data_IF_112355478056
#
_entry.id   IF_112355478056
#
_cell.length_a   1.000
_cell.length_b   1.000
_cell.length_c   1.000
_cell.angle_alpha   90.00
_cell.angle_beta   90.00
_cell.angle_gamma   90.00
#
_symmetry.space_group_name_H-M   'P 1'
#
loop_
_entity.id
_entity.type
_entity.pdbx_description
1 polymer ?
#
# COMPACT_ATOMS: atom_id res chain seq x y z
N UNK A 1 24.06 -66.98 8.82
CA UNK A 1 23.78 -65.00 9.69
C UNK A 1 22.46 -65.81 9.98
N UNK A 2 22.30 -65.33 11.46
CA UNK A 2 21.32 -65.79 12.60
C UNK A 2 20.35 -64.95 12.15
N UNK A 3 18.91 -65.77 12.48
CA UNK A 3 17.58 -64.96 12.17
C UNK A 3 17.47 -63.39 13.34
N UNK A 4 18.34 -64.44 14.10
CA UNK A 4 18.45 -62.78 14.98
C UNK A 4 18.81 -61.65 15.19
N UNK A 5 20.03 -61.83 13.82
CA UNK A 5 20.53 -60.31 13.50
C UNK A 5 19.86 -59.55 12.25
N UNK A 6 19.12 -60.40 11.77
CA UNK A 6 17.86 -59.53 10.68
C UNK A 6 16.42 -58.94 11.17
N UNK A 7 16.67 -60.04 12.40
CA UNK A 7 15.10 -58.77 12.70
C UNK A 7 15.56 -57.60 13.80
N UNK A 8 17.29 -57.71 14.22
CA UNK A 8 17.46 -56.32 15.19
C UNK A 8 17.73 -55.47 14.52
N UNK A 9 18.09 -55.77 12.77
CA UNK A 9 18.41 -54.73 11.88
C UNK A 9 16.80 -53.78 11.46
N UNK A 10 15.75 -54.75 11.15
CA UNK A 10 14.39 -54.51 11.16
C UNK A 10 13.90 -53.43 12.07
N UNK A 11 14.42 -53.94 13.38
CA UNK A 11 13.81 -53.38 14.49
C UNK A 11 14.44 -52.39 14.57
N UNK A 12 15.60 -52.21 14.37
CA UNK A 12 16.37 -51.10 14.39
C UNK A 12 15.93 -49.80 13.70
N UNK A 13 15.30 -50.07 12.67
CA UNK A 13 15.20 -49.37 11.03
C UNK A 13 13.93 -49.05 11.40
N UNK A 14 13.07 -49.03 12.35
CA UNK A 14 11.50 -48.76 13.28
C UNK A 14 11.54 -48.00 14.24
N UNK A 15 12.32 -47.80 14.72
CA UNK A 15 12.94 -46.43 15.83
C UNK A 15 13.21 -45.53 15.63
N UNK A 16 13.63 -44.85 14.18
CA UNK A 16 13.27 -43.88 13.94
C UNK A 16 12.48 -43.35 13.76
N UNK A 17 11.59 -42.87 14.45
CA UNK A 17 10.44 -42.00 14.80
C UNK A 17 10.53 -41.19 13.74
N UNK A 18 9.73 -41.07 12.83
CA UNK A 18 9.39 -40.53 11.88
C UNK A 18 8.62 -39.26 12.58
N UNK A 19 8.91 -38.61 13.49
CA UNK A 19 8.39 -37.03 13.23
C UNK A 19 9.50 -36.76 11.76
N UNK A 20 8.33 -36.81 10.78
CA UNK A 20 7.89 -36.09 9.32
C UNK A 20 7.87 -34.64 10.14
N UNK A 21 9.36 -34.03 10.43
CA UNK A 21 8.67 -32.17 10.58
C UNK A 21 8.40 -32.26 8.83
N UNK A 22 7.24 -31.73 8.72
CA UNK A 22 6.01 -31.42 7.34
C UNK A 22 6.96 -30.71 6.70
N UNK A 23 7.94 -31.28 5.47
CA UNK A 23 8.57 -30.69 4.88
C UNK A 23 7.78 -29.21 4.22
N UNK A 24 8.23 -27.90 4.79
CA UNK A 24 7.46 -27.28 3.72
C UNK A 24 7.55 -27.34 2.63
N UNK A 25 6.55 -27.14 1.30
CA UNK A 25 6.73 -27.33 0.19
C UNK A 25 5.75 -26.10 -0.32
N UNK A 26 6.37 -25.63 -1.86
CA UNK A 26 5.42 -24.43 -1.96
C UNK A 26 3.76 -24.33 -1.96
N UNK A 27 3.53 -25.61 -2.07
CA UNK A 27 1.57 -25.50 -2.10
C UNK A 27 1.51 -25.42 -0.50
N UNK A 28 2.32 -25.77 0.57
CA UNK A 28 1.92 -26.00 1.93
C UNK A 28 3.30 -24.70 2.76
N UNK A 29 3.33 -23.56 1.62
CA UNK A 29 4.15 -22.41 2.07
C UNK A 29 3.01 -21.21 3.27
N UNK A 30 3.55 -21.38 4.87
CA UNK A 30 2.69 -20.63 5.16
C UNK A 30 2.09 -19.50 4.77
N UNK A 31 2.65 -18.35 4.25
CA UNK A 31 2.65 -17.08 3.75
C UNK A 31 1.93 -17.11 2.50
N UNK A 32 1.41 -18.55 2.03
CA UNK A 32 1.18 -18.29 0.28
C UNK A 32 -0.47 -17.62 0.29
N UNK A 33 -1.24 -18.18 0.97
CA UNK A 33 -2.24 -18.11 1.42
C UNK A 33 -2.91 -16.29 1.59
N UNK A 34 -1.91 -15.86 2.61
CA UNK A 34 -2.33 -14.39 3.07
C UNK A 34 -1.55 -13.11 2.06
N UNK A 35 -0.25 -14.06 1.60
CA UNK A 35 -0.22 -12.82 -0.01
C UNK A 35 -0.77 -13.60 -1.26
N UNK A 36 -1.65 -14.34 -1.55
CA UNK A 36 -2.65 -14.70 -2.30
C UNK A 36 -3.80 -13.98 -2.10
N UNK A 37 -4.24 -13.33 -1.50
CA UNK A 37 -5.52 -12.99 -0.51
C UNK A 37 -4.64 -11.28 -1.03
N UNK A 38 -3.87 -10.86 -0.40
CA UNK A 38 -3.59 -9.46 -0.50
C UNK A 38 -3.42 -9.26 -1.68
N UNK A 39 -2.63 -9.69 -2.73
CA UNK A 39 -2.27 -9.44 -4.08
C UNK A 39 -3.87 -9.52 -4.97
N UNK A 40 -4.91 -10.32 -4.74
CA UNK A 40 -6.08 -10.54 -4.95
C UNK A 40 -6.74 -9.00 -4.84
N UNK A 41 -6.90 -8.75 -3.38
CA UNK A 41 -7.44 -7.80 -2.81
C UNK A 41 -6.59 -6.17 -3.84
N UNK A 42 -5.73 -6.44 -4.05
CA UNK A 42 -5.04 -5.17 -4.55
C UNK A 42 -4.81 -4.82 -5.96
N UNK A 43 -5.55 -6.02 -6.99
CA UNK A 43 -5.62 -5.99 -8.21
C UNK A 43 -7.47 -6.52 -8.63
N UNK A 44 -7.80 -6.20 -7.52
CA UNK A 44 -9.82 -6.41 -7.55
C UNK A 44 -10.17 -5.25 -8.23
N UNK A 45 -9.31 -3.93 -8.29
CA UNK A 45 -9.77 -2.52 -8.85
C UNK A 45 -10.00 -2.28 -10.81
N UNK A 46 -9.54 -3.81 -11.37
CA UNK A 46 -9.16 -4.20 -12.57
C UNK A 46 -10.65 -4.93 -12.75
N UNK A 47 -11.32 -3.84 -13.61
CA UNK A 47 -12.71 -4.29 -14.33
C UNK A 47 -12.44 -4.98 -15.66
N UNK A 48 -11.59 -5.22 -15.73
CA UNK A 48 -11.18 -6.33 -16.68
C UNK A 48 -11.13 -7.78 -16.26
N UNK A 49 -10.47 -8.11 -15.29
CA UNK A 49 -10.64 -9.29 -14.74
C UNK A 49 -9.56 -9.82 -14.81
N UNK A 50 -8.47 -9.40 -15.77
CA UNK A 50 -7.08 -9.82 -16.41
C UNK A 50 -6.33 -10.00 -15.42
N UNK A 51 -6.20 -9.43 -14.51
CA UNK A 51 -4.78 -8.97 -13.25
C UNK A 51 -5.51 -10.55 -12.68
N UNK A 52 -6.69 -10.40 -12.02
CA UNK A 52 -7.26 -11.50 -10.81
C UNK A 52 -7.06 -12.91 -11.97
N UNK A 53 -6.91 -13.52 -13.56
CA UNK A 53 -6.93 -14.51 -13.96
C UNK A 53 -5.23 -14.63 -13.84
N UNK A 54 -4.63 -13.87 -13.99
CA UNK A 54 -2.81 -13.82 -14.02
C UNK A 54 -2.40 -14.15 -12.65
N UNK A 55 -2.86 -13.39 -11.61
CA UNK A 55 -2.28 -13.84 -10.47
C UNK A 55 -2.96 -15.17 -10.29
N UNK A 56 -4.26 -15.78 -10.23
CA UNK A 56 -4.42 -16.85 -9.69
C UNK A 56 -3.47 -18.25 -10.65
N UNK A 57 -3.09 -17.68 -12.21
CA UNK A 57 -2.55 -18.79 -12.71
C UNK A 57 -0.81 -18.52 -12.57
N UNK A 58 -0.24 -17.98 -11.80
CA UNK A 58 0.88 -17.67 -11.02
C UNK A 58 1.04 -18.41 -10.48
N UNK A 59 0.37 -18.14 -8.76
CA UNK A 59 -0.01 -18.69 -8.17
C UNK A 59 -0.06 -20.50 -7.82
N UNK A 60 -0.82 -20.59 -8.74
CA UNK A 60 -1.02 -22.01 -8.95
C UNK A 60 0.44 -22.81 -9.97
N UNK A 61 1.11 -21.62 -10.53
CA UNK A 61 2.33 -22.29 -10.84
C UNK A 61 3.43 -22.19 -10.11
N UNK A 62 3.51 -20.89 -9.01
CA UNK A 62 3.66 -21.56 -7.04
C UNK A 62 3.88 -22.79 -6.55
N UNK A 63 2.48 -23.05 -6.32
CA UNK A 63 2.17 -24.06 -6.02
C UNK A 63 2.76 -25.92 -6.20
N UNK A 64 2.70 -25.20 -7.40
CA UNK A 64 3.93 -26.36 -8.39
C UNK A 64 4.87 -26.45 -8.57
N UNK A 65 5.51 -25.67 -7.59
CA UNK A 65 7.54 -25.44 -8.21
C UNK A 65 7.93 -26.17 -7.43
N UNK A 66 8.93 -26.66 -7.99
CA UNK A 66 10.31 -27.17 -7.09
C UNK A 66 10.97 -26.08 -6.57
N UNK A 67 11.13 -25.84 -5.34
CA UNK A 67 11.94 -24.96 -4.69
C UNK A 67 13.54 -25.05 -5.26
N UNK A 68 14.42 -24.02 -5.99
CA UNK A 68 15.57 -23.94 -5.75
C UNK A 68 15.94 -22.73 -5.24
N UNK A 69 17.45 -22.57 -5.29
CA UNK A 69 18.10 -21.50 -4.86
C UNK A 69 18.20 -21.00 -6.07
N UNK A 70 17.46 -19.40 -6.01
CA UNK A 70 17.58 -18.39 -6.94
C UNK A 70 18.32 -17.07 -7.11
N UNK A 71 18.68 -16.57 -7.52
CA UNK A 71 19.60 -15.38 -8.06
C UNK A 71 19.07 -14.05 -7.34
N UNK A 72 19.58 -12.60 -7.25
CA UNK A 72 19.12 -11.80 -7.00
C UNK A 72 18.47 -11.18 -8.25
N UNK A 73 18.82 -11.37 -9.49
CA UNK A 73 18.45 -10.94 -10.87
C UNK A 73 16.96 -11.71 -10.93
N UNK A 74 16.63 -12.81 -10.47
CA UNK A 74 15.56 -13.86 -10.57
C UNK A 74 14.45 -13.19 -9.60
N UNK A 75 15.04 -12.64 -8.53
CA UNK A 75 13.89 -12.41 -7.18
C UNK A 75 13.44 -11.28 -7.45
N UNK A 76 14.40 -9.90 -8.32
CA UNK A 76 14.33 -8.63 -8.43
C UNK A 76 13.89 -8.15 -6.68
N UNK A 77 12.44 -6.71 -6.75
CA UNK A 77 11.61 -6.54 -5.81
C UNK A 77 12.47 -7.09 -4.43
N UNK A 78 12.08 -8.68 -4.55
CA UNK A 78 12.53 -9.57 -3.48
C UNK A 78 13.51 -10.45 -3.07
N UNK A 79 14.58 -9.43 -3.64
CA UNK A 79 15.74 -9.95 -3.85
C UNK A 79 17.05 -10.37 -2.59
N UNK A 80 16.04 -10.06 -1.40
CA UNK A 80 16.44 -10.42 0.40
C UNK A 80 16.54 -12.05 0.41
N UNK A 81 15.76 -12.53 -0.40
CA UNK A 81 15.58 -14.45 -0.29
C UNK A 81 16.37 -14.98 -1.12
N UNK A 82 17.43 -14.24 -2.21
CA UNK A 82 18.33 -15.25 -2.58
C UNK A 82 19.39 -15.88 -2.46
N UNK A 83 19.78 -16.83 -3.09
CA UNK A 83 19.92 -17.98 -2.03
C UNK A 83 19.07 -18.99 -1.53
N UNK A 84 18.41 -18.48 -0.87
CA UNK A 84 17.10 -19.76 -0.55
C UNK A 84 16.61 -20.83 -1.47
N UNK A 85 16.10 -21.50 -0.86
CA UNK A 85 15.60 -22.61 -1.68
C UNK A 85 13.71 -21.88 -2.14
N UNK A 86 13.70 -21.04 -3.15
CA UNK A 86 12.39 -20.35 -3.07
C UNK A 86 11.60 -21.11 -4.41
N UNK A 87 10.50 -20.95 -4.16
CA UNK A 87 9.53 -21.32 -4.97
C UNK A 87 8.89 -19.74 -5.88
N UNK A 88 9.71 -18.91 -5.72
CA UNK A 88 9.44 -17.87 -6.55
C UNK A 88 9.60 -17.86 -7.91
N UNK A 89 9.77 -17.35 -8.97
CA UNK A 89 9.88 -16.99 -10.35
C UNK A 89 9.92 -15.31 -10.56
N UNK A 90 10.70 -14.48 -11.70
CA UNK A 90 10.66 -13.63 -12.23
C UNK A 90 8.96 -13.23 -12.25
N UNK A 91 8.58 -13.83 -12.36
CA UNK A 91 6.85 -13.46 -12.85
C UNK A 91 5.92 -13.48 -11.58
N UNK A 92 6.17 -14.07 -10.55
CA UNK A 92 5.59 -14.11 -9.08
C UNK A 92 6.12 -12.64 -8.73
N UNK A 93 7.45 -12.22 -8.81
CA UNK A 93 8.19 -11.49 -8.48
C UNK A 93 7.72 -9.72 -9.33
N UNK A 94 7.48 -10.06 -10.66
CA UNK A 94 6.60 -8.90 -11.50
C UNK A 94 5.18 -8.64 -11.08
N UNK A 95 4.33 -9.89 -10.64
CA UNK A 95 3.23 -9.48 -10.19
C UNK A 95 3.13 -8.97 -8.48
N UNK A 96 3.91 -9.49 -7.53
CA UNK A 96 4.08 -8.96 -6.13
C UNK A 96 4.35 -7.49 -6.64
N UNK A 97 5.55 -6.67 -7.21
CA UNK A 97 5.80 -5.28 -7.28
C UNK A 97 4.60 -4.79 -8.22
N UNK A 98 4.16 -5.51 -8.73
CA UNK A 98 2.66 -4.56 -9.90
C UNK A 98 1.51 -4.42 -8.53
N UNK A 99 1.12 -5.33 -8.03
CA UNK A 99 0.21 -5.27 -7.17
C UNK A 99 0.21 -4.57 -5.66
N UNK A 100 1.72 -4.70 -5.34
CA UNK A 100 2.16 -3.77 -4.25
C UNK A 100 1.80 -1.76 -4.88
N UNK A 101 2.60 -1.99 -6.07
CA UNK A 101 2.27 -0.85 -6.96
C UNK A 101 0.88 -0.07 -6.73
N UNK A 102 -0.23 -0.86 -7.09
CA UNK A 102 -1.45 -1.03 -7.31
C UNK A 102 -1.93 0.01 -5.26
N UNK A 103 -1.41 -0.77 -4.72
CA UNK A 103 -1.33 -0.11 -3.34
C UNK A 103 -1.85 1.43 -3.37
N UNK A 104 -1.04 2.26 -4.18
CA UNK A 104 -0.99 3.90 -4.30
C UNK A 104 -2.29 4.30 -4.86
N UNK A 105 -2.76 3.79 -5.56
CA UNK A 105 -4.01 4.06 -6.60
C UNK A 105 -5.16 4.41 -5.60
N UNK A 106 -6.12 3.75 -4.93
CA UNK A 106 -6.75 4.33 -3.79
C UNK A 106 -6.57 5.66 -2.78
N UNK A 107 -5.03 5.22 -2.70
CA UNK A 107 -4.93 6.81 -2.20
C UNK A 107 -4.58 8.12 -2.83
N UNK A 108 -4.23 7.78 -4.40
CA UNK A 108 -4.07 9.12 -5.40
C UNK A 108 -5.87 9.88 -5.73
N UNK A 109 -6.49 8.62 -5.87
CA UNK A 109 -8.38 8.86 -6.45
C UNK A 109 -8.65 9.88 -5.39
N UNK A 110 -8.76 9.68 -3.66
CA UNK A 110 -9.11 10.13 -2.60
C UNK A 110 -8.99 11.41 -2.46
N UNK A 111 -10.16 12.11 -2.12
CA UNK A 111 -10.01 13.54 -1.54
C UNK A 111 -9.24 13.73 -0.65
N UNK A 112 -8.06 14.40 -0.54
CA UNK A 112 -7.30 14.66 0.65
C UNK A 112 -8.11 15.83 1.59
N UNK A 113 -7.65 16.80 2.49
CA UNK A 113 -7.88 17.82 3.18
C UNK A 113 -7.77 18.77 2.31
N UNK A 114 -7.15 19.00 1.49
CA UNK A 114 -6.70 20.05 0.74
C UNK A 114 -7.51 20.02 -0.05
N UNK A 115 -8.09 19.11 -1.05
CA UNK A 115 -9.03 19.65 -1.77
C UNK A 115 -10.44 19.49 -0.81
N UNK A 116 -10.69 18.98 0.42
CA UNK A 116 -11.64 19.67 1.45
C UNK A 116 -11.52 21.04 1.46
N UNK A 117 -10.53 21.30 1.96
CA UNK A 117 -10.10 23.26 1.96
C UNK A 117 -10.52 23.82 1.00
N UNK A 118 -10.50 23.73 -0.41
CA UNK A 118 -10.87 24.44 -1.88
C UNK A 118 -12.22 24.44 -1.47
N UNK A 119 -13.09 23.12 -1.66
CA UNK A 119 -14.39 23.43 -1.20
C UNK A 119 -14.86 24.00 0.32
N UNK A 120 -14.24 23.99 1.07
CA UNK A 120 -14.93 24.69 2.19
C UNK A 120 -14.75 26.73 2.32
N UNK A 121 -13.53 26.48 1.41
CA UNK A 121 -12.78 27.69 1.35
C UNK A 121 -14.03 28.70 -0.11
N UNK A 122 -14.69 27.77 -0.95
CA UNK A 122 -15.77 28.15 -1.84
C UNK A 122 -16.90 28.86 -1.20
N UNK A 123 -17.16 27.66 -0.02
CA UNK A 123 -18.72 27.39 0.84
C UNK A 123 -19.17 28.66 1.20
N UNK A 124 -17.59 29.18 2.16
CA UNK A 124 -17.58 29.85 3.04
C UNK A 124 -17.70 31.74 2.51
N UNK A 125 -17.20 31.54 1.06
CA UNK A 125 -16.68 32.97 0.42
C UNK A 125 -17.91 33.14 -0.09
N UNK A 126 -18.61 32.13 -0.75
CA UNK A 126 -20.20 32.47 -1.35
C UNK A 126 -21.21 32.57 -0.07
N UNK A 127 -20.90 32.04 1.11
CA UNK A 127 -22.02 32.04 2.11
C UNK A 127 -22.15 33.41 2.97
N UNK A 128 -20.57 33.99 3.34
CA UNK A 128 -20.54 35.71 3.91
C UNK A 128 -20.35 36.30 2.94
N UNK A 129 -19.79 36.20 1.27
CA UNK A 129 -19.78 36.92 0.92
C UNK A 129 -20.14 37.47 -0.32
N UNK A 130 -21.44 36.77 -0.45
CA UNK A 130 -22.15 36.89 -1.92
C UNK A 130 -22.62 37.83 -3.20
N UNK A 131 -22.52 38.74 -1.81
CA UNK A 131 -22.62 40.40 -2.43
C UNK A 131 -21.49 41.00 -2.97
N UNK A 132 -19.91 40.52 -2.21
CA UNK A 132 -18.35 41.57 -2.72
C UNK A 132 -17.76 40.46 -3.29
N UNK A 133 -18.04 38.89 -3.85
CA UNK A 133 -17.47 38.39 -4.94
C UNK A 133 -17.23 39.24 -6.49
N UNK A 134 -16.36 39.14 -6.77
CA UNK A 134 -15.66 39.99 -7.87
C UNK A 134 -16.19 39.53 -9.35
N UNK A 135 -16.09 38.14 -9.42
CA UNK A 135 -15.82 37.58 -10.82
C UNK A 135 -17.43 36.26 -11.02
N UNK A 136 -18.50 36.43 -10.03
CA UNK A 136 -19.16 35.31 -9.75
C UNK A 136 -19.13 34.12 -9.06
N UNK A 137 -20.13 33.28 -8.76
CA UNK A 137 -19.63 32.46 -7.63
C UNK A 137 -18.05 31.80 -7.30
N UNK A 138 -17.64 31.76 -6.13
CA UNK A 138 -16.32 31.03 -6.23
C UNK A 138 -16.58 29.68 -5.88
N UNK A 139 -15.69 28.66 -7.30
CA UNK A 139 -15.43 27.21 -7.33
C UNK A 139 -14.02 26.83 -7.08
N UNK A 140 -14.37 25.58 -6.24
CA UNK A 140 -13.16 25.06 -5.85
C UNK A 140 -11.97 25.22 -7.19
N UNK A 141 -12.88 24.66 -8.46
CA UNK A 141 -12.40 24.15 -9.59
C UNK A 141 -11.57 25.41 -10.27
N UNK A 142 -12.60 26.78 -10.34
CA UNK A 142 -12.04 27.93 -10.41
C UNK A 142 -11.11 28.47 -9.82
N UNK A 143 -10.61 28.09 -8.34
CA UNK A 143 -9.51 28.10 -7.25
C UNK A 143 -8.21 27.12 -8.24
N UNK A 144 -9.00 25.85 -8.30
CA UNK A 144 -7.70 24.94 -8.65
C UNK A 144 -7.11 24.85 -9.83
N UNK A 145 -7.63 25.86 -10.61
CA UNK A 145 -7.09 26.17 -12.10
C UNK A 145 -6.23 27.20 -12.28
N UNK A 146 -6.69 28.08 -11.11
CA UNK A 146 -6.34 29.74 -11.51
C UNK A 146 -4.06 29.72 -11.05
N UNK A 147 -4.06 29.88 -11.68
CA UNK A 147 -2.45 29.90 -11.63
C UNK A 147 -2.00 31.42 -10.99
N UNK A 148 -2.62 32.00 -10.77
CA UNK A 148 -2.57 33.86 -10.18
C UNK A 148 -1.86 33.54 -8.92
N UNK A 149 -2.55 32.19 -8.40
CA UNK A 149 -2.13 31.76 -6.65
C UNK A 149 -1.49 31.84 -6.45
N UNK A 150 -0.28 32.49 -6.28
CA UNK A 150 1.12 31.76 -6.49
C UNK A 150 1.38 30.99 -5.37
N UNK A 151 0.63 31.74 -3.84
CA UNK A 151 1.09 30.77 -2.84
C UNK A 151 0.05 29.69 -2.75
N UNK A 152 -1.20 29.65 -3.03
CA UNK A 152 -1.86 28.58 -3.12
C UNK A 152 -1.19 27.07 -4.24
N UNK A 153 -0.95 27.80 -5.50
CA UNK A 153 -0.22 26.66 -5.67
C UNK A 153 0.80 26.13 -5.50
N UNK A 154 1.98 26.96 -4.61
CA UNK A 154 2.95 26.33 -3.90
C UNK A 154 2.51 25.28 -2.98
N UNK A 155 1.54 25.57 -2.07
CA UNK A 155 1.22 24.66 -1.12
C UNK A 155 0.20 23.76 -2.20
N UNK A 156 -0.14 23.44 -3.08
CA UNK A 156 -0.79 22.12 -3.62
C UNK A 156 0.45 21.58 -4.00
N UNK A 157 1.35 21.87 -4.62
CA UNK A 157 2.41 21.25 -4.88
C UNK A 157 2.92 20.54 -3.59
N UNK A 158 3.26 21.07 -3.07
CA UNK A 158 4.08 20.88 -1.55
C UNK A 158 3.04 19.52 -1.45
N UNK A 159 1.79 19.38 -1.53
CA UNK A 159 0.60 18.32 -0.64
C UNK A 159 0.76 17.54 -1.57
N UNK A 160 0.70 17.07 -3.20
CA UNK A 160 1.11 16.59 -3.58
C UNK A 160 2.27 15.46 -3.84
N UNK A 161 3.22 16.13 -3.66
CA UNK A 161 4.44 15.60 -2.75
C UNK A 161 4.55 14.86 -1.40
N UNK A 162 3.59 15.41 -0.30
CA UNK A 162 3.44 14.56 0.81
C UNK A 162 2.74 13.40 0.32
N UNK A 163 1.47 13.84 -0.70
CA UNK A 163 0.80 12.42 -0.74
C UNK A 163 1.28 11.34 -1.42
N UNK A 164 1.92 11.64 -2.70
CA UNK A 164 3.14 11.13 -2.91
C UNK A 164 4.16 10.28 -2.13
N UNK A 165 4.75 11.09 -1.31
CA UNK A 165 5.63 10.04 -0.43
C UNK A 165 5.07 9.05 0.80
N UNK A 166 3.79 9.55 0.85
CA UNK A 166 2.93 8.92 2.04
C UNK A 166 2.54 7.33 1.03
N UNK A 167 2.14 7.57 -0.15
CA UNK A 167 1.80 6.38 -0.53
C UNK A 167 2.73 5.19 -0.99
N UNK A 168 4.41 6.10 -1.25
CA UNK A 168 5.26 5.58 -1.81
C UNK A 168 5.47 4.40 -0.24
N UNK A 169 5.81 4.87 0.95
CA UNK A 169 5.79 4.35 2.26
C UNK A 169 4.71 3.16 2.29
N UNK A 170 3.74 2.99 1.95
CA UNK A 170 2.49 2.11 1.86
C UNK A 170 2.71 0.62 0.98
N UNK A 171 3.25 1.33 -0.02
CA UNK A 171 3.74 0.22 -1.25
C UNK A 171 4.82 -0.08 -0.98
N UNK A 172 5.73 0.57 -0.41
CA UNK A 172 7.07 -0.45 0.09
C UNK A 172 7.51 -1.35 0.80
N UNK A 173 6.13 -0.64 2.18
CA UNK A 173 6.02 -1.93 3.43
C UNK A 173 4.82 -3.06 2.30
N UNK A 174 3.80 -2.78 1.72
CA UNK A 174 3.06 -3.91 0.83
C UNK A 174 4.24 -4.61 0.50
N UNK A 175 4.77 -4.10 -0.41
CA UNK A 175 5.89 -4.69 -1.10
C UNK A 175 6.97 -6.25 -0.66
N UNK A 176 7.73 -5.27 0.50
CA UNK A 176 8.43 -6.08 1.48
C UNK A 176 7.54 -7.31 2.04
N UNK A 177 6.36 -6.75 2.51
CA UNK A 177 5.48 -8.32 3.05
C UNK A 177 4.72 -9.21 2.21
N UNK A 178 4.71 -8.68 0.61
CA UNK A 178 4.19 -9.76 -0.32
C UNK A 178 5.41 -10.21 -1.36
N UNK A 179 6.84 -9.91 -0.63
CA UNK A 179 7.81 -10.62 -1.24
C UNK A 179 8.39 -11.77 -0.27
N UNK A 180 7.64 -11.76 1.02
CA UNK A 180 7.70 -13.05 2.17
C UNK A 180 7.56 -14.47 1.51
N UNK A 181 6.33 -14.42 0.52
CA UNK A 181 6.14 -15.47 0.05
C UNK A 181 7.44 -16.15 -1.01
N UNK A 182 8.81 -15.25 -1.05
CA UNK A 182 9.81 -15.99 -2.37
C UNK A 182 10.75 -16.20 -0.90
N UNK A 183 10.44 -16.14 0.69
CA UNK A 183 11.27 -16.95 1.40
C UNK A 183 11.28 -18.52 1.40
N UNK A 184 12.98 -19.21 1.20
CA UNK A 184 13.06 -20.37 1.18
C UNK A 184 12.19 -21.41 1.92
N UNK A 185 11.72 -22.31 1.54
CA UNK A 185 10.62 -23.49 2.03
C UNK A 185 11.24 -23.91 3.67
N UNK A 186 13.07 -24.05 3.45
CA UNK A 186 13.90 -23.84 4.37
C UNK A 186 14.12 -23.61 5.43
N UNK A 187 13.65 -22.02 5.20
CA UNK A 187 13.87 -20.77 6.02
C UNK A 187 12.54 -20.22 6.44
N UNK A 188 11.61 -20.19 5.78
CA UNK A 188 10.04 -19.74 6.32
C UNK A 188 9.84 -20.04 7.72
N UNK A 189 9.81 -21.27 8.41
CA UNK A 189 9.16 -21.06 9.57
C UNK A 189 10.74 -20.23 10.47
N UNK A 190 11.44 -20.21 10.17
CA UNK A 190 12.39 -18.66 11.36
C UNK A 190 11.43 -17.37 11.19
N UNK A 191 11.34 -17.24 9.82
CA UNK A 191 10.05 -15.83 9.81
C UNK A 191 8.53 -16.01 10.41
N UNK A 192 8.39 -16.92 10.42
CA UNK A 192 7.08 -17.65 10.63
C UNK A 192 6.55 -17.74 12.32
N UNK A 193 6.07 -17.14 13.09
CA UNK A 193 5.88 -17.96 14.88
C UNK A 193 4.97 -18.90 14.74
N UNK A 194 4.91 -19.18 15.96
CA UNK A 194 3.71 -20.55 16.38
C UNK A 194 2.47 -20.10 16.10
N UNK A 195 1.95 -19.24 15.92
CA UNK A 195 0.70 -18.59 15.77
C UNK A 195 0.80 -18.18 14.73
N UNK A 196 1.54 -18.04 13.31
CA UNK A 196 1.21 -18.08 12.08
C UNK A 196 1.34 -16.40 11.69
N UNK A 197 1.57 -16.05 12.74
CA UNK A 197 2.31 -14.16 12.73
C UNK A 197 3.83 -14.34 11.71
N UNK A 198 3.53 -13.16 11.48
CA UNK A 198 5.29 -12.90 10.51
C UNK A 198 6.09 -11.89 11.26
N UNK A 199 7.43 -12.72 11.77
CA UNK A 199 8.19 -11.63 11.94
C UNK A 199 8.82 -10.81 11.55
N UNK A 200 8.91 -9.64 12.11
CA UNK A 200 9.37 -8.39 11.20
C UNK A 200 10.35 -7.83 12.23
N UNK A 201 11.10 -6.98 11.92
CA UNK A 201 12.17 -6.32 11.95
C UNK A 201 11.80 -4.87 12.61
N UNK A 202 12.50 -4.38 13.69
CA UNK A 202 12.09 -3.40 14.19
C UNK A 202 12.44 -2.23 13.53
N UNK A 203 13.43 -2.12 12.62
CA UNK A 203 13.72 -1.38 11.51
C UNK A 203 12.49 -0.98 10.42
N UNK A 204 12.27 -2.33 10.00
CA UNK A 204 11.01 -1.76 9.04
C UNK A 204 9.96 -1.43 9.33
N UNK A 205 9.60 -1.87 10.60
CA UNK A 205 8.62 -0.50 11.71
C UNK A 205 8.67 0.27 11.55
N UNK A 206 10.35 0.59 12.31
CA UNK A 206 10.18 2.13 12.43
C UNK A 206 10.78 3.04 11.12
N UNK A 207 11.08 2.41 9.91
CA UNK A 207 11.01 2.81 8.51
C UNK A 207 9.52 3.46 8.31
N UNK A 208 9.08 2.25 8.20
CA UNK A 208 6.91 2.44 7.41
C UNK A 208 6.58 3.78 8.80
N UNK A 209 6.81 3.64 10.19
CA UNK A 209 6.05 4.71 11.02
C UNK A 209 6.62 6.20 10.84
N UNK A 210 8.20 5.94 10.47
CA UNK A 210 9.11 7.46 10.75
C UNK A 210 8.41 7.81 9.14
N UNK A 211 7.92 7.15 8.10
CA UNK A 211 7.59 7.75 6.53
C UNK A 211 6.27 7.99 6.42
N UNK A 212 5.39 7.30 7.15
CA UNK A 212 4.07 7.80 7.61
C UNK A 212 3.61 8.92 7.90
N UNK A 213 4.94 9.13 9.54
CA UNK A 213 4.83 10.26 10.42
C UNK A 213 5.39 11.54 9.26
N UNK A 214 6.17 11.36 8.95
CA UNK A 214 6.61 12.55 7.90
C UNK A 214 6.13 13.16 7.06
N UNK A 215 5.22 12.09 5.91
CA UNK A 215 4.24 12.51 5.54
C UNK A 215 2.84 13.29 5.74
N UNK A 216 2.26 12.54 7.34
CA UNK A 216 1.61 12.74 8.38
C UNK A 216 1.21 14.59 8.11
N UNK A 217 2.78 14.76 9.08
CA UNK A 217 2.85 15.96 9.46
C UNK A 217 3.25 17.40 8.30
N UNK A 218 3.88 16.68 7.05
CA UNK A 218 4.15 17.52 5.88
C UNK A 218 2.98 17.66 5.77
N UNK A 219 1.58 16.93 5.81
CA UNK A 219 0.25 17.55 5.63
C UNK A 219 -0.08 18.42 6.54
N UNK A 220 -0.12 18.04 7.59
CA UNK A 220 -0.66 19.00 9.00
C UNK A 220 0.00 20.46 8.81
N UNK A 221 0.87 20.64 8.38
CA UNK A 221 2.12 21.57 8.36
C UNK A 221 0.99 22.41 7.59
N UNK A 222 0.46 21.99 6.25
CA UNK A 222 -0.15 22.81 5.51
C UNK A 222 -0.60 23.98 5.98
N UNK A 223 -1.62 23.59 7.20
CA UNK A 223 -2.62 24.07 7.59
C UNK A 223 -2.87 24.80 9.09
N UNK A 224 -1.11 24.96 8.88
CA UNK A 224 -0.88 25.18 10.61
C UNK A 224 0.38 27.29 10.18
N UNK A 225 -0.04 28.14 10.76
CA UNK A 225 0.96 28.94 10.80
C UNK A 225 0.62 30.07 10.19
N UNK A 226 2.05 30.56 9.33
CA UNK A 226 2.02 31.72 8.40
C UNK A 226 0.94 31.91 6.72
N UNK A 227 2.06 30.88 6.28
CA UNK A 227 1.68 30.28 4.87
C UNK A 227 0.12 29.93 4.84
N UNK A 228 -0.36 29.12 5.84
CA UNK A 228 -1.98 28.94 5.61
C UNK A 228 -2.71 30.18 5.22
N UNK A 229 -2.24 31.12 6.05
CA UNK A 229 -2.64 32.47 6.62
C UNK A 229 -2.93 33.47 5.05
N UNK A 230 -1.41 33.03 4.54
CA UNK A 230 -0.97 34.15 2.84
C UNK A 230 -1.83 33.46 1.96
N UNK A 231 -2.29 32.13 2.15
CA UNK A 231 -3.13 31.22 1.24
C UNK A 231 -4.17 31.94 1.44
N UNK A 232 -4.99 31.48 2.34
CA UNK A 232 -6.30 32.45 2.34
C UNK A 232 -5.99 33.75 2.67
N UNK A 233 -5.40 34.79 2.12
CA UNK A 233 -5.12 35.94 2.17
C UNK A 233 -5.18 36.38 0.49
N UNK A 234 -4.42 35.45 0.60
CA UNK A 234 -4.27 35.60 -1.23
C UNK A 234 -5.87 35.18 -2.04
N UNK A 235 -6.57 34.27 -1.47
CA UNK A 235 -7.26 34.01 -1.98
C UNK A 235 -8.74 34.86 -1.96
N UNK A 236 -8.64 35.68 -0.78
CA UNK A 236 -9.91 36.63 0.04
C UNK A 236 -9.30 37.76 -1.13
N UNK A 237 -8.12 38.49 -1.16
CA UNK A 237 -8.18 39.72 -2.04
C UNK A 237 -7.95 39.12 -3.76
N UNK A 238 -8.14 37.69 -4.22
CA UNK A 238 -8.21 37.67 -5.59
C UNK A 238 -10.27 37.40 -5.91
N UNK A 239 -10.79 37.08 -4.85
CA UNK A 239 -12.08 36.67 -4.85
C UNK A 239 -13.11 37.81 -4.52
N UNK A 240 -12.91 38.58 -3.58
CA UNK A 240 -13.69 38.83 -2.72
C UNK A 240 -12.95 40.63 -1.99
N UNK A 241 -14.42 41.70 -2.94
CA UNK A 241 -13.53 42.79 -2.99
C UNK A 241 -13.99 43.58 -1.05
N UNK A 242 -14.38 43.13 -0.60
CA UNK A 242 -14.45 43.61 1.03
C UNK A 242 -13.67 43.03 1.96
N UNK A 243 -13.21 43.80 2.64
CA UNK A 243 -12.16 43.44 3.71
C UNK A 243 -12.67 42.92 4.67
N UNK A 244 -13.97 43.40 5.44
CA UNK A 244 -14.72 43.18 6.44
C UNK A 244 -14.66 41.45 6.30
N UNK A 245 -15.35 41.20 4.84
CA UNK A 245 -15.78 39.79 4.85
C UNK A 245 -15.01 39.25 4.64
N UNK A 246 -13.83 39.64 3.64
CA UNK A 246 -12.85 38.20 3.79
C UNK A 246 -12.00 38.15 5.05
N UNK A 247 -11.79 39.24 5.74
CA UNK A 247 -11.66 38.83 7.29
C UNK A 247 -12.35 37.97 7.84
N UNK A 248 -13.65 38.02 7.94
CA UNK A 248 -14.70 36.97 8.45
C UNK A 248 -14.48 35.21 7.99
N UNK A 249 -14.26 35.28 6.47
CA UNK A 249 -13.85 34.25 5.79
C UNK A 249 -12.80 33.68 6.59
N UNK A 250 -11.47 34.24 6.39
CA UNK A 250 -10.57 33.92 7.09
C UNK A 250 -10.63 33.24 8.26
N UNK A 251 -11.45 34.23 9.47
CA UNK A 251 -11.14 33.58 10.74
C UNK A 251 -12.42 32.23 10.71
N UNK A 252 -13.35 32.08 10.32
CA UNK A 252 -14.23 30.70 10.15
C UNK A 252 -13.34 29.44 9.55
N UNK A 253 -12.38 29.76 8.15
CA UNK A 253 -11.66 28.76 8.36
C UNK A 253 -10.76 28.17 9.24
N UNK A 254 -9.58 29.17 9.44
CA UNK A 254 -9.11 28.98 10.31
C UNK A 254 -9.63 28.27 11.63
N UNK A 255 -10.90 28.46 11.72
CA UNK A 255 -11.87 27.91 13.16
C UNK A 255 -12.05 26.67 12.65
N UNK A 256 -12.58 26.14 11.32
CA UNK A 256 -12.58 24.97 10.92
C UNK A 256 -11.22 23.85 10.64
N UNK A 257 -10.54 24.70 10.63
CA UNK A 257 -8.77 23.71 10.55
C UNK A 257 -8.12 23.86 11.92
N UNK A 258 -8.31 24.20 12.90
CA UNK A 258 -7.71 24.65 14.29
C UNK A 258 -7.84 23.39 14.66
N UNK A 259 -8.87 22.89 15.11
CA UNK A 259 -8.72 20.95 16.00
C UNK A 259 -8.57 19.77 14.77
N UNK A 260 -8.48 19.88 13.79
CA UNK A 260 -8.59 18.75 13.07
C UNK A 260 -7.83 18.39 12.16
N UNK A 261 -5.97 18.06 12.89
CA UNK A 261 -5.24 17.62 13.02
C UNK A 261 -5.19 16.62 12.27
N UNK A 262 -4.17 16.52 10.78
CA UNK A 262 -3.96 14.76 10.54
C UNK A 262 -2.54 14.31 11.09
N UNK A 263 -3.13 13.65 12.07
CA UNK A 263 -1.91 12.79 13.01
C UNK A 263 -2.01 11.31 12.31
N UNK A 264 -0.75 10.62 12.44
CA UNK A 264 -1.02 9.23 12.36
C UNK A 264 -1.40 8.72 13.81
N UNK A 265 -2.71 8.95 14.42
CA UNK A 265 -2.54 8.07 16.36
C UNK A 265 -4.24 7.96 15.70
N UNK A 266 -4.38 6.61 17.36
CA UNK A 266 -5.95 6.24 16.70
C UNK A 266 -6.48 6.67 17.68
N UNK A 267 -6.13 7.60 18.70
CA UNK A 267 -6.62 7.93 19.44
C UNK A 267 -6.76 8.01 20.79
N UNK A 268 -5.91 6.42 20.97
CA UNK A 268 -6.14 5.64 22.45
C UNK A 268 -4.42 5.28 22.52
N UNK A 269 -3.49 5.91 22.09
CA UNK A 269 -1.88 5.90 22.50
C UNK A 269 -1.15 5.49 21.63
N UNK A 270 -2.06 4.67 20.52
CA UNK A 270 -1.62 3.88 19.14
C UNK A 270 -1.58 5.10 17.78
N UNK A 271 -0.97 4.12 16.73
CA UNK A 271 -1.02 4.52 15.67
C UNK A 271 -1.66 3.79 14.56
N UNK A 272 -2.48 5.10 14.24
CA UNK A 272 -3.50 4.41 13.05
C UNK A 272 -2.63 3.27 11.35
N UNK A 273 -1.25 3.81 11.21
CA UNK A 273 -0.33 3.04 9.99
C UNK A 273 0.19 2.28 11.29
N UNK A 274 0.23 1.19 11.49
CA UNK A 274 0.69 0.22 12.47
C UNK A 274 1.42 -0.70 11.47
N UNK A 275 3.09 -0.53 11.99
CA UNK A 275 4.08 -1.47 11.33
C UNK A 275 4.01 -3.14 11.52
N UNK A 276 2.57 -3.77 12.10
CA UNK A 276 2.62 -4.55 13.16
C UNK A 276 0.96 -5.18 12.15
N UNK A 277 0.49 -4.36 10.99
CA UNK A 277 -0.03 -4.96 10.39
C UNK A 277 -0.05 -4.64 8.64
N UNK A 278 0.35 -5.95 8.49
CA UNK A 278 1.18 -5.96 7.51
C UNK A 278 -0.03 -6.82 6.33
N UNK A 279 -0.88 -7.43 6.24
CA UNK A 279 -1.65 -8.74 5.41
C UNK A 279 -2.89 -7.69 5.36
N UNK A 280 -3.20 -7.25 6.73
CA UNK A 280 -4.27 -6.87 7.23
C UNK A 280 -5.19 -5.71 6.84
N UNK A 281 -6.03 -5.16 6.97
CA UNK A 281 -6.75 -4.46 7.17
C UNK A 281 -6.16 -2.77 7.50
N UNK A 282 -5.68 -1.78 6.55
CA UNK A 282 -4.88 -0.85 6.93
C UNK A 282 -5.70 0.21 6.19
N UNK A 283 -7.32 0.04 6.29
CA UNK A 283 -8.00 0.95 5.25
C UNK A 283 -8.14 2.49 6.36
N UNK A 284 -7.83 2.70 7.53
CA UNK A 284 -7.64 3.55 8.25
C UNK A 284 -6.35 4.41 8.15
N UNK A 285 -5.13 3.82 8.21
CA UNK A 285 -3.99 4.19 7.80
C UNK A 285 -3.97 4.68 6.43
N UNK A 286 -4.62 4.09 5.23
CA UNK A 286 -4.79 4.64 4.24
C UNK A 286 -5.32 5.76 3.53
N UNK A 287 -6.27 6.26 4.88
CA UNK A 287 -7.13 7.23 4.75
C UNK A 287 -6.76 8.13 6.20
N UNK A 288 -5.16 8.11 6.24
CA UNK A 288 -4.68 9.17 7.09
C UNK A 288 -5.08 10.59 6.63
N UNK A 289 -4.30 11.03 4.98
CA UNK A 289 -4.78 12.12 4.53
C UNK A 289 -5.84 12.64 3.85
N UNK A 290 -7.14 11.82 4.50
CA UNK A 290 -8.13 12.20 4.01
C UNK A 290 -8.79 12.98 5.36
N UNK A 291 -8.31 13.07 6.28
CA UNK A 291 -8.75 14.31 7.58
C UNK A 291 -10.05 13.39 8.17
N UNK A 292 -10.53 14.43 9.01
CA UNK A 292 -11.75 14.23 9.57
C UNK A 292 -12.71 13.98 8.69
N UNK A 293 -13.73 13.04 8.76
CA UNK A 293 -14.88 12.72 7.57
C UNK A 293 -15.90 13.63 7.43
N UNK A 294 -16.29 14.56 8.62
CA UNK A 294 -16.99 15.40 9.03
C UNK A 294 -16.76 16.90 8.67
N UNK A 295 -15.19 17.19 8.02
CA UNK A 295 -14.70 18.48 7.42
C UNK A 295 -15.64 19.17 6.43
N UNK A 296 -16.39 18.49 5.94
CA UNK A 296 -17.38 19.31 4.49
C UNK A 296 -18.65 19.43 5.54
N UNK A 297 -19.41 18.05 6.11
CA UNK A 297 -20.50 18.07 6.52
C UNK A 297 -21.47 19.57 7.57
N UNK A 298 -20.36 19.67 7.91
CA UNK A 298 -20.85 21.45 9.05
C UNK A 298 -21.26 22.34 7.96
N UNK A 299 -20.83 22.27 6.50
CA UNK A 299 -21.11 23.56 5.75
C UNK A 299 -22.55 23.26 4.74
N UNK A 300 -22.75 22.16 4.22
CA UNK A 300 -24.51 22.27 4.08
C UNK A 300 -24.73 21.15 3.93
N UNK A 301 -26.14 20.73 4.17
CA UNK A 301 -27.20 19.41 4.47
C UNK A 301 -27.00 18.43 3.29
N UNK A 302 -25.72 18.07 2.67
CA UNK A 302 -25.35 17.05 1.33
C UNK A 302 -25.73 15.97 1.57
N UNK A 303 -27.18 15.30 1.36
CA UNK A 303 -27.59 14.00 1.10
C UNK A 303 -26.60 12.90 0.76
N UNK A 304 -25.09 12.79 1.89
CA UNK A 304 -24.14 11.86 1.31
C UNK A 304 -25.31 10.45 1.37
N UNK A 305 -24.75 9.81 0.24
CA UNK A 305 -24.69 7.97 0.43
C UNK A 305 -24.17 7.77 1.47
N UNK A 306 -24.94 6.91 3.05
CA UNK A 306 -24.68 6.86 4.22
C UNK A 306 -23.73 5.30 3.83
N UNK A 307 -23.80 4.60 2.73
CA UNK A 307 -23.55 3.32 2.64
C UNK A 307 -22.30 2.42 2.30
N UNK A 308 -21.71 3.57 2.17
CA UNK A 308 -20.01 3.24 1.80
C UNK A 308 -18.74 3.83 3.04
N UNK A 309 -18.89 4.37 3.41
CA UNK A 309 -18.26 4.86 4.57
C UNK A 309 -18.07 5.02 6.23
N UNK A 310 -19.60 3.71 6.21
CA UNK A 310 -19.80 3.41 7.58
C UNK A 310 -19.28 2.32 8.40
N UNK A 311 -18.15 1.71 6.92
CA UNK A 311 -17.60 0.24 7.42
C UNK A 311 -15.65 0.64 8.13
N UNK A 312 -15.32 1.80 7.88
CA UNK A 312 -13.85 1.86 8.28
C UNK A 312 -13.48 2.07 9.99
N UNK A 313 -13.99 2.10 10.81
CA UNK A 313 -13.42 2.53 11.95
C UNK A 313 -13.25 1.63 12.92
N UNK A 314 -14.55 0.20 12.92
CA UNK A 314 -14.24 -1.28 13.71
C UNK A 314 -13.60 -1.95 13.88
N UNK A 315 -13.11 -2.15 12.24
CA UNK A 315 -12.00 -3.41 12.04
C UNK A 315 -10.99 -3.23 12.57
N UNK A 316 -10.85 -1.87 13.16
CA UNK A 316 -9.10 -1.95 13.53
C UNK A 316 -8.73 -2.36 14.55
N UNK A 317 -9.58 -3.33 15.14
CA UNK A 317 -9.41 -3.82 16.39
C UNK A 317 -8.86 -5.74 15.73
N UNK A 318 -8.75 -5.74 14.44
CA UNK A 318 -8.19 -7.25 13.88
C UNK A 318 -6.82 -7.39 14.57
N UNK A 319 -6.79 -8.76 15.26
CA UNK A 319 -5.19 -9.18 16.31
C UNK A 319 -3.90 -8.64 14.59
N UNK A 320 -2.78 -8.54 15.45
CA UNK A 320 -1.81 -7.88 14.12
C UNK A 320 -1.27 -9.24 14.14
N UNK A 321 -1.16 -8.97 12.30
CA UNK A 321 -0.84 -10.40 11.60
C UNK A 321 0.42 -10.58 11.55
N UNK A 322 1.34 -9.68 12.49
CA UNK A 322 2.66 -9.56 12.03
C UNK A 322 3.58 -9.58 13.90
N UNK A 323 4.71 -9.58 14.57
CA UNK A 323 5.47 -9.45 15.76
C UNK A 323 6.58 -9.02 15.40
N UNK A 324 7.09 -7.98 16.26
CA UNK A 324 8.35 -7.58 16.42
C UNK A 324 9.42 -8.49 16.56
N UNK A 325 10.70 -9.06 16.03
CA UNK A 325 11.76 -9.76 16.21
C UNK A 325 12.90 -9.70 15.65
N UNK A 326 13.83 -9.26 16.04
CA UNK A 326 15.42 -9.20 16.16
C UNK A 326 15.52 -9.67 14.42
N UNK A 327 15.35 -10.70 14.88
CA UNK A 327 15.62 -12.36 13.46
C UNK A 327 14.05 -11.95 12.37
N UNK A 328 13.49 -10.86 12.30
CA UNK A 328 12.07 -11.25 11.89
C UNK A 328 12.81 -10.54 9.98
N UNK A 329 12.18 -10.56 9.32
CA UNK A 329 12.38 -10.31 8.02
C UNK A 329 12.02 -8.37 7.98
N UNK A 330 13.06 -7.94 6.38
CA UNK A 330 13.01 -6.88 6.24
C UNK A 330 11.35 -6.83 5.52
N UNK A 331 10.46 -6.23 5.75
CA UNK A 331 9.25 -5.95 5.20
C UNK A 331 9.18 -4.27 4.18
N UNK A 332 9.90 -3.35 4.53
CA UNK A 332 9.99 -2.70 3.95
C UNK A 332 11.35 -2.31 2.72
N UNK A 333 10.30 -2.27 1.58
CA UNK A 333 10.99 -2.98 0.36
C UNK A 333 10.56 -1.92 -0.70
N UNK A 334 11.92 -1.00 -1.15
CA UNK A 334 11.33 0.24 -2.46
C UNK A 334 11.30 -0.55 -4.03
N UNK A 335 10.75 -0.55 -4.69
CA UNK A 335 11.23 -0.23 -6.11
C UNK A 335 11.10 1.21 -7.17
N UNK A 336 11.82 0.90 -7.98
CA UNK A 336 11.79 1.94 -9.44
C UNK A 336 10.68 1.96 -9.81
N UNK A 337 9.55 1.25 -9.66
CA UNK A 337 8.59 1.49 -10.29
C UNK A 337 7.58 2.45 -9.45
N UNK A 338 8.11 2.46 -8.09
CA UNK A 338 7.64 3.87 -7.31
C UNK A 338 7.69 5.21 -7.71
N UNK A 339 8.35 5.67 -9.07
CA UNK A 339 8.72 6.57 -9.93
C UNK A 339 7.36 6.94 -10.67
N UNK A 340 6.40 6.18 -10.91
CA UNK A 340 5.33 6.06 -11.57
C UNK A 340 4.21 6.14 -10.86
N UNK A 341 4.03 6.92 -9.39
CA UNK A 341 3.64 7.09 -8.12
C UNK A 341 3.43 8.36 -8.61
N UNK A 342 1.99 9.19 -9.30
CA UNK A 342 1.90 10.91 -9.29
C UNK A 342 0.73 11.01 -8.18
N UNK A 343 0.54 12.69 -8.33
CA UNK A 343 -0.57 12.78 -7.54
C UNK A 343 -1.99 12.50 -7.95
N UNK A 344 -2.34 11.72 -8.66
CA UNK A 344 -3.83 11.29 -9.19
C UNK A 344 -3.55 9.70 -9.43
N UNK A 345 -2.61 9.12 -9.42
CA UNK A 345 -2.24 7.34 -9.77
C UNK A 345 -2.21 7.84 -11.57
N UNK A 346 -2.43 8.19 -12.10
CA UNK A 346 -2.37 8.39 -14.43
C UNK A 346 -1.74 6.89 -14.43
N UNK A 347 -0.45 7.34 -13.95
CA UNK A 347 0.80 6.31 -14.49
C UNK A 347 0.80 5.27 -13.58
N UNK A 348 -0.01 4.82 -12.73
CA UNK A 348 -0.13 3.93 -12.26
C UNK A 348 -0.91 2.75 -13.29
N UNK A 349 -0.61 1.79 -14.20
CA UNK A 349 -0.80 1.29 -15.00
C UNK A 349 -1.76 0.16 -13.70
N UNK A 350 -3.28 -0.41 -14.55
CA UNK A 350 -4.00 -1.56 -13.80
C UNK A 350 -3.69 -2.82 -15.09
N UNK A 351 -3.11 -2.42 -16.21
CA UNK A 351 -2.87 -3.60 -17.12
C UNK A 351 -1.45 -4.46 -16.42
N UNK A 352 -1.72 -5.70 -16.43
CA UNK A 352 -0.87 -6.79 -16.08
C UNK A 352 0.28 -7.24 -17.10
N UNK A 353 -0.46 -6.58 -18.39
CA UNK A 353 0.29 -7.17 -19.39
C UNK A 353 1.64 -7.35 -19.41
N UNK A 354 2.73 -7.10 -19.16
CA UNK A 354 4.21 -7.25 -18.94
C UNK A 354 4.49 -8.33 -17.83
N UNK A 355 3.08 -8.83 -17.13
CA UNK A 355 3.24 -10.12 -16.37
C UNK A 355 2.82 -11.24 -17.41
N UNK A 356 4.07 -12.21 -17.38
CA UNK A 356 4.15 -13.61 -18.38
C UNK A 356 3.11 -14.68 -17.00
N UNK A 357 2.69 -15.13 -17.55
CA UNK A 357 2.11 -16.65 -17.01
C UNK A 357 3.06 -18.04 -17.53
N UNK A 358 3.80 -17.45 -18.68
CA UNK A 358 5.03 -18.51 -18.91
C UNK A 358 6.02 -18.79 -18.13
N UNK A 359 7.09 -19.63 -17.78
CA UNK A 359 8.60 -19.38 -17.23
C UNK A 359 9.16 -18.86 -18.69
N UNK A 360 10.27 -18.37 -18.76
CA UNK A 360 11.04 -18.96 -19.73
C UNK A 360 11.87 -19.85 -20.14
N UNK A 361 11.95 -20.82 -18.79
CA UNK A 361 12.62 -22.17 -18.64
C UNK A 361 11.31 -23.13 -19.54
N UNK A 362 9.99 -23.26 -19.29
CA UNK A 362 9.37 -23.63 -20.28
C UNK A 362 9.29 -23.44 -21.70
N UNK A 363 9.39 -22.66 -22.10
CA UNK A 363 9.70 -22.27 -23.56
C UNK A 363 11.22 -22.30 -23.80
N UNK A 364 12.17 -22.26 -23.13
CA UNK A 364 13.69 -22.92 -23.32
C UNK A 364 13.57 -24.61 -23.71
N UNK A 365 12.55 -25.51 -22.57
CA UNK A 365 12.57 -26.80 -22.67
C UNK A 365 11.68 -27.13 -24.11
N UNK A 366 10.89 -26.61 -24.04
CA UNK A 366 10.24 -26.62 -24.98
C UNK A 366 10.89 -26.35 -26.96
N UNK A 367 11.55 -25.70 -26.96
CA UNK A 367 12.60 -25.16 -27.97
C UNK A 367 13.56 -26.25 -27.95
N UNK A 368 14.06 -26.99 -26.54
CA UNK A 368 15.14 -27.92 -26.43
C UNK A 368 14.27 -29.50 -27.17
N UNK A 369 13.00 -29.24 -26.54
CA UNK A 369 12.36 -30.61 -26.95
C UNK A 369 12.11 -30.77 -28.76
N UNK A 370 11.37 -29.52 -29.08
CA UNK A 370 11.50 -29.58 -30.60
C UNK A 370 12.72 -29.55 -31.37
N UNK A 371 13.97 -29.01 -31.02
CA UNK A 371 15.59 -29.24 -31.63
C UNK A 371 15.69 -30.84 -31.29
N UNK A 372 15.57 -31.21 -29.97
CA UNK A 372 15.88 -32.65 -30.04
C UNK A 372 14.97 -33.41 -31.11
N UNK A 373 14.04 -33.62 -31.44
CA UNK A 373 12.76 -34.17 -31.88
C UNK A 373 13.02 -33.80 -33.68
N UNK A 374 13.84 -32.11 -33.73
CA UNK A 374 14.16 -32.37 -35.30
C UNK A 374 15.31 -33.13 -35.69
N UNK A 375 16.24 -33.07 -34.77
CA UNK A 375 17.34 -34.15 -34.56
C UNK A 375 17.43 -35.80 -34.85
N UNK A 376 16.21 -36.12 -34.43
CA UNK A 376 15.73 -37.27 -34.67
C UNK A 376 15.18 -38.07 -35.62
N UNK A 377 14.76 -36.61 -36.63
CA UNK A 377 14.01 -37.14 -37.64
C UNK A 377 15.37 -37.07 -38.72
#
# INVERSE_FOLDING_TARGET
MSKTIILALLLAQIITLAFAASSVTCGTHPLLNKVQSSVNSLVATDTSGKAKTKSDALFKSFTNAKPSSKSAADLGVCSAYAGQNSCCDKNIVKLIDQAALQKAKPIQTKSTVFQKFTNIYAAQANKLCSKYITNGPVTADAILKNAALTSFQALKTSQATCKINFAKALTSFTRGALCTVCSGVDKVNDYVNAQGQLKVTQDSVNQFVSATDTAATCFANIFTGDAFKATINELNGKYISDATCASSVLTKIQTVFTNKIIQNSDGNGGKLCKGTTVFGNNAACESLLQGDANLESNNSRLLRSEDDEMFRLLDASAAPDAVVDPQGVSVYTTSSTDSSIDENGSNISTSFDNVSTTSSEIIKAALALISLLALAF
#
